data_IF_938606938099
#
_entry.id   IF_938606938099
#
_cell.length_a   1.000
_cell.length_b   1.000
_cell.length_c   1.000
_cell.angle_alpha   90.00
_cell.angle_beta   90.00
_cell.angle_gamma   90.00
#
_symmetry.space_group_name_H-M   'P 1'
#
loop_
_entity.id
_entity.type
_entity.pdbx_description
1 polymer ?
#
# COMPACT_ATOMS: atom_id res chain seq x y z
N UNK A 1 -8.02 1.13 0.50
CA UNK A 1 -7.04 1.06 1.02
C UNK A 1 -6.93 -0.26 1.16
N UNK A 2 -5.14 -0.81 0.91
CA UNK A 2 -4.97 -1.68 0.37
C UNK A 2 -4.42 -2.79 2.36
N UNK A 3 -4.84 -3.83 2.77
CA UNK A 3 -4.88 -4.29 4.20
C UNK A 3 -4.38 -5.27 4.06
N UNK A 4 -3.62 -5.83 5.93
CA UNK A 4 -3.25 -7.22 5.68
C UNK A 4 -4.46 -8.12 5.47
N UNK A 5 -5.44 -8.08 5.51
CA UNK A 5 -6.08 -9.19 5.42
C UNK A 5 -5.88 -9.53 3.69
N UNK A 6 -5.98 -8.22 2.65
CA UNK A 6 -5.79 -9.17 1.43
C UNK A 6 -4.11 -9.48 1.13
N UNK A 7 -3.01 -9.44 2.01
CA UNK A 7 -2.40 -10.19 1.76
C UNK A 7 -2.75 -11.68 2.58
N UNK A 8 -3.38 -11.77 3.62
CA UNK A 8 -3.84 -12.80 4.15
C UNK A 8 -4.38 -13.88 2.97
N UNK A 9 -5.17 -12.76 2.22
CA UNK A 9 -6.10 -13.86 0.64
C UNK A 9 -4.76 -14.37 0.20
N UNK A 10 -3.98 -13.29 -0.09
CA UNK A 10 -2.77 -13.83 -0.96
C UNK A 10 -2.16 -15.47 -0.77
N UNK A 11 -1.52 -15.54 0.79
CA UNK A 11 -1.05 -16.24 0.70
C UNK A 11 -2.49 -17.86 1.20
N UNK A 12 -3.12 -17.42 1.45
CA UNK A 12 -4.50 -18.47 1.48
C UNK A 12 -5.03 -19.23 0.05
N UNK A 13 -4.93 -18.04 -0.89
CA UNK A 13 -5.22 -18.63 -2.35
C UNK A 13 -3.79 -19.79 -2.95
N UNK A 14 -2.58 -18.97 -2.56
CA UNK A 14 -1.29 -20.09 -3.02
C UNK A 14 -1.49 -21.44 -2.04
N UNK A 15 -1.54 -20.99 -0.41
CA UNK A 15 -1.50 -22.50 0.26
C UNK A 15 -2.77 -23.36 -0.12
N UNK A 16 -3.91 -22.96 -0.33
CA UNK A 16 -5.12 -23.64 -1.07
C UNK A 16 -4.69 -24.20 -2.49
N UNK A 17 -4.26 -23.55 -3.05
CA UNK A 17 -4.10 -24.18 -4.44
C UNK A 17 -3.21 -25.10 -4.28
N UNK A 18 -1.93 -24.83 -3.87
CA UNK A 18 -1.08 -25.81 -3.34
C UNK A 18 -1.09 -27.44 -2.93
N UNK A 19 -2.05 -27.13 -2.15
CA UNK A 19 -2.53 -28.07 -1.15
C UNK A 19 -3.98 -28.87 -1.43
N UNK A 20 -4.55 -28.32 -3.10
CA UNK A 20 -5.77 -28.73 -3.51
C UNK A 20 -6.77 -28.89 -1.83
N UNK A 21 -6.86 -27.65 -1.88
CA UNK A 21 -8.01 -27.28 -0.65
C UNK A 21 -9.08 -26.31 -1.34
N UNK A 22 -10.42 -26.00 -0.99
CA UNK A 22 -10.87 -24.82 -0.94
C UNK A 22 -10.16 -23.65 -0.26
N UNK A 23 -9.97 -22.45 -0.75
CA UNK A 23 -9.34 -20.99 -0.12
C UNK A 23 -11.11 -20.76 0.90
N UNK A 24 -10.43 -20.06 1.80
CA UNK A 24 -11.59 -19.19 2.41
C UNK A 24 -11.92 -17.85 1.74
N UNK A 25 -12.99 -17.08 1.39
CA UNK A 25 -13.53 -16.06 1.32
C UNK A 25 -12.52 -15.11 1.64
N UNK A 26 -12.64 -13.90 1.17
CA UNK A 26 -12.64 -12.73 1.67
C UNK A 26 -13.04 -12.20 2.69
N UNK A 27 -14.71 -12.48 3.15
CA UNK A 27 -15.35 -12.21 4.51
C UNK A 27 -14.71 -13.03 5.13
N UNK A 28 -14.50 -14.50 5.31
CA UNK A 28 -14.38 -15.19 6.20
C UNK A 28 -13.16 -14.55 6.97
N UNK A 29 -11.83 -14.61 5.71
CA UNK A 29 -10.50 -13.84 6.22
C UNK A 29 -10.87 -12.65 6.94
N UNK A 30 -11.02 -11.72 6.42
CA UNK A 30 -11.41 -10.38 7.32
C UNK A 30 -11.94 -10.71 8.98
N UNK A 31 -13.26 -11.67 8.63
CA UNK A 31 -13.82 -11.91 10.00
C UNK A 31 -13.22 -12.61 11.12
N UNK A 32 -11.87 -13.94 10.29
CA UNK A 32 -11.33 -14.88 11.26
C UNK A 32 -10.37 -14.04 11.68
N UNK A 33 -9.65 -13.27 11.13
CA UNK A 33 -8.07 -12.29 11.36
C UNK A 33 -8.79 -11.02 12.37
N UNK A 34 -9.98 -10.11 12.18
CA UNK A 34 -10.20 -9.12 13.01
C UNK A 34 -10.33 -10.12 14.56
N UNK A 35 -10.94 -11.25 14.56
CA UNK A 35 -11.25 -12.26 15.62
C UNK A 35 -9.96 -12.52 16.46
N UNK A 36 -8.54 -12.96 15.32
CA UNK A 36 -7.45 -13.33 15.51
C UNK A 36 -6.59 -12.36 16.49
N UNK A 37 -6.76 -10.96 16.09
CA UNK A 37 -6.31 -10.07 16.56
C UNK A 37 -6.88 -9.83 18.07
N UNK A 38 -8.00 -9.57 18.03
CA UNK A 38 -8.81 -9.42 19.51
C UNK A 38 -8.02 -10.24 19.96
N UNK A 39 -8.04 -11.53 19.87
CA UNK A 39 -7.97 -12.99 20.80
C UNK A 39 -5.66 -12.85 20.79
N UNK A 40 -5.16 -12.57 20.54
CA UNK A 40 -3.31 -12.00 20.59
C UNK A 40 -3.31 -10.85 21.41
N UNK A 41 -4.37 -9.63 21.19
CA UNK A 41 -4.40 -8.57 21.98
C UNK A 41 -4.78 -8.80 23.68
N UNK A 42 -5.87 -9.98 23.61
CA UNK A 42 -6.14 -10.10 25.11
C UNK A 42 -4.96 -11.03 25.80
N UNK A 43 -4.20 -11.35 25.21
CA UNK A 43 -2.51 -12.62 25.66
C UNK A 43 -1.27 -11.55 26.46
N UNK A 44 -1.75 -10.19 25.69
CA UNK A 44 -0.74 -8.82 26.11
C UNK A 44 -1.50 -8.27 27.64
N UNK A 45 -1.26 -8.92 28.67
CA UNK A 45 -1.54 -8.13 29.91
C UNK A 45 -0.64 -6.83 29.94
N UNK A 46 -0.61 -6.06 30.76
CA UNK A 46 -0.04 -4.61 30.55
C UNK A 46 1.89 -4.89 30.86
N UNK A 47 2.37 -5.01 29.86
CA UNK A 47 3.63 -4.87 30.14
C UNK A 47 4.19 -4.01 30.23
N UNK A 48 4.54 -4.14 31.78
CA UNK A 48 5.36 -2.74 32.24
C UNK A 48 6.78 -2.23 31.41
N UNK A 49 6.35 -1.05 30.88
CA UNK A 49 7.29 -0.57 30.21
C UNK A 49 8.60 -1.03 30.99
N UNK A 50 9.98 -0.87 30.71
CA UNK A 50 11.13 -0.54 31.70
C UNK A 50 11.40 0.52 31.75
N UNK A 51 10.41 0.98 33.23
CA UNK A 51 11.10 2.59 33.62
C UNK A 51 12.78 2.69 34.05
N UNK A 52 13.33 3.50 33.13
CA UNK A 52 14.21 4.26 33.03
C UNK A 52 14.71 4.50 33.86
N UNK A 53 15.88 4.03 35.42
CA UNK A 53 15.99 4.02 36.14
C UNK A 53 16.68 5.68 36.87
N UNK A 54 16.17 6.69 36.21
CA UNK A 54 16.79 8.07 36.21
C UNK A 54 15.50 8.71 37.41
N UNK A 55 14.42 8.58 37.32
CA UNK A 55 13.32 9.18 37.88
C UNK A 55 12.20 8.67 39.00
N UNK A 56 13.23 8.27 40.07
CA UNK A 56 12.72 7.86 41.30
C UNK A 56 13.35 8.73 42.50
N UNK A 57 13.19 10.24 42.05
CA UNK A 57 13.57 10.91 43.37
C UNK A 57 12.56 12.63 42.69
N UNK A 58 11.50 12.66 43.63
CA UNK A 58 11.19 14.09 43.06
C UNK A 58 9.51 13.96 43.62
N UNK A 59 8.60 13.41 43.66
CA UNK A 59 7.13 12.94 44.20
C UNK A 59 7.31 12.75 45.45
N UNK A 60 7.34 13.78 46.20
CA UNK A 60 6.65 13.21 47.92
C UNK A 60 7.07 14.74 48.27
N UNK A 61 5.86 15.14 49.22
CA UNK A 61 5.59 16.13 49.80
C UNK A 61 5.47 17.73 49.22
N UNK A 62 4.17 18.68 49.62
CA UNK A 62 4.31 19.77 49.82
C UNK A 62 3.05 20.28 49.37
N UNK A 63 2.46 20.52 50.66
CA UNK A 63 0.94 21.11 51.22
C UNK A 63 0.94 22.42 50.97
N UNK A 64 -0.11 23.13 50.80
CA UNK A 64 -0.93 24.35 51.19
C UNK A 64 -0.14 25.55 50.10
N UNK A 65 -0.81 26.87 49.27
CA UNK A 65 -1.97 27.67 50.12
C UNK A 65 -1.91 28.99 49.02
N UNK A 66 -3.06 29.52 49.15
CA UNK A 66 -3.32 30.74 48.94
C UNK A 66 -3.10 31.40 47.36
N UNK A 67 -4.17 32.06 46.64
CA UNK A 67 -4.98 33.20 46.10
C UNK A 67 -3.28 34.07 45.44
N UNK A 68 -3.49 35.31 44.13
CA UNK A 68 -4.20 36.40 44.32
C UNK A 68 -4.46 36.67 42.53
N UNK A 69 -5.73 36.97 42.51
CA UNK A 69 -6.42 37.64 40.95
C UNK A 69 -5.49 38.33 40.52
N UNK A 70 -5.38 38.45 38.77
CA UNK A 70 -5.64 40.07 37.85
C UNK A 70 -6.23 39.40 37.06
N UNK A 71 -7.13 40.46 36.72
CA UNK A 71 -8.26 40.47 35.59
C UNK A 71 -7.36 41.68 34.49
N UNK A 72 -7.48 41.46 33.12
CA UNK A 72 -7.41 42.44 32.10
C UNK A 72 -8.45 41.76 30.81
N UNK A 73 -9.50 42.74 30.95
CA UNK A 73 -10.26 42.30 29.40
C UNK A 73 -9.90 43.18 28.10
N UNK A 74 -9.77 42.43 27.00
CA UNK A 74 -10.18 43.04 26.12
C UNK A 74 -10.75 42.47 25.22
N UNK A 75 -11.98 43.48 24.46
CA UNK A 75 -13.05 42.62 23.71
C UNK A 75 -13.05 43.25 22.11
N UNK A 76 -13.33 42.61 21.04
CA UNK A 76 -13.80 42.76 20.07
C UNK A 76 -13.21 43.53 19.02
N UNK A 77 -13.00 42.24 17.28
CA UNK A 77 -14.80 42.67 17.03
C UNK A 77 -14.86 41.63 15.57
N UNK A 78 -15.78 41.21 15.66
CA UNK A 78 -16.55 40.59 14.44
C UNK A 78 -16.46 40.54 13.06
N UNK A 79 -15.73 40.16 12.22
CA UNK A 79 -15.93 40.73 11.01
C UNK A 79 -15.99 39.19 9.88
N UNK A 80 -17.08 39.24 9.23
CA UNK A 80 -17.76 38.49 8.36
C UNK A 80 -18.13 37.15 8.21
N UNK A 81 -18.75 36.40 8.50
CA UNK A 81 -19.67 34.85 7.74
C UNK A 81 -19.29 34.52 6.70
N UNK A 82 -18.78 33.49 6.18
CA UNK A 82 -18.65 32.84 5.24
C UNK A 82 -19.46 31.23 5.91
N UNK A 83 -20.37 30.61 5.27
CA UNK A 83 -20.85 29.59 5.97
C UNK A 83 -19.59 28.05 5.06
N UNK A 84 -18.68 27.95 6.83
CA UNK A 84 -17.84 26.87 6.73
C UNK A 84 -19.14 25.86 6.80
N UNK A 85 -19.43 24.96 5.70
CA UNK A 85 -19.82 23.82 5.58
C UNK A 85 -19.12 22.69 5.96
N UNK A 86 -19.21 22.55 7.44
CA UNK A 86 -19.03 21.33 8.21
C UNK A 86 -18.59 20.49 7.30
N UNK A 87 -17.73 19.70 8.06
CA UNK A 87 -17.57 18.51 8.32
C UNK A 87 -18.01 17.36 7.57
N UNK A 88 -17.82 16.87 6.25
CA UNK A 88 -18.42 15.81 5.63
C UNK A 88 -17.46 15.13 6.19
N UNK A 89 -17.40 13.73 7.13
CA UNK A 89 -17.00 12.35 7.50
C UNK A 89 -17.70 11.62 6.30
N UNK A 90 -16.36 11.78 5.25
CA UNK A 90 -16.37 10.71 4.20
C UNK A 90 -16.59 9.05 4.91
N UNK A 91 -17.60 8.72 4.79
CA UNK A 91 -17.15 7.01 5.19
C UNK A 91 -15.97 6.08 5.06
N UNK A 92 -15.38 5.70 5.98
CA UNK A 92 -14.00 5.14 5.36
C UNK A 92 -14.43 3.77 5.23
N UNK A 93 -15.27 3.50 4.37
CA UNK A 93 -15.21 2.09 3.65
C UNK A 93 -14.34 2.04 3.24
N UNK A 94 -14.06 1.07 3.20
CA UNK A 94 -12.94 0.54 1.97
C UNK A 94 -13.45 0.79 0.75
N UNK A 95 -12.40 0.51 -0.47
CA UNK A 95 -12.58 0.37 -1.51
C UNK A 95 -13.25 -1.30 -1.70
N UNK A 96 -14.70 -1.59 -2.96
CA UNK A 96 -14.91 -3.00 -3.32
C UNK A 96 -14.10 -3.29 -4.44
N UNK A 97 -13.47 -2.28 -5.08
CA UNK A 97 -12.44 -2.55 -6.33
C UNK A 97 -11.60 -1.46 -6.85
N UNK A 98 -10.17 -1.73 -7.15
CA UNK A 98 -9.61 -0.83 -7.53
C UNK A 98 -8.00 -1.53 -8.27
N UNK A 99 -7.69 -0.88 -9.49
CA UNK A 99 -6.36 -1.34 -10.04
C UNK A 99 -5.49 -2.23 -8.79
N UNK A 100 -5.32 -2.86 -9.18
CA UNK A 100 -4.34 -4.04 -8.32
C UNK A 100 -2.70 -4.68 -8.66
N UNK A 101 -1.82 -4.95 -8.30
CA UNK A 101 -0.92 -5.67 -8.10
C UNK A 101 -0.34 -6.35 -6.80
N UNK A 102 -0.04 -7.57 -7.12
CA UNK A 102 0.41 -8.54 -6.70
C UNK A 102 1.73 -8.82 -6.43
N UNK A 103 2.60 -8.82 -5.49
CA UNK A 103 3.77 -9.28 -5.59
C UNK A 103 4.24 -9.90 -4.64
N UNK A 104 5.04 -10.91 -4.90
CA UNK A 104 5.94 -11.81 -3.90
C UNK A 104 7.14 -11.89 -3.83
N UNK A 105 7.89 -11.83 -2.94
CA UNK A 105 9.16 -11.20 -2.88
C UNK A 105 9.37 -12.76 -1.33
N UNK A 106 10.97 -13.13 -2.03
CA UNK A 106 11.74 -13.83 -0.77
C UNK A 106 12.27 -12.90 -0.12
N UNK A 107 12.17 -13.79 1.49
CA UNK A 107 12.64 -12.43 2.35
C UNK A 107 14.13 -13.60 2.58
N UNK A 108 15.25 -12.62 2.64
CA UNK A 108 16.81 -13.93 3.29
C UNK A 108 16.29 -13.75 4.82
N UNK A 109 16.33 -14.86 5.84
CA UNK A 109 16.46 -15.07 7.35
C UNK A 109 17.48 -14.36 7.58
N UNK A 110 18.85 -14.27 7.09
CA UNK A 110 19.99 -13.66 7.88
C UNK A 110 20.20 -12.34 7.72
N UNK A 111 20.12 -11.57 6.46
CA UNK A 111 20.16 -10.40 6.36
C UNK A 111 18.61 -9.71 6.08
N UNK A 112 17.46 -10.07 6.67
CA UNK A 112 16.30 -9.50 5.67
C UNK A 112 16.02 -8.70 4.91
N UNK A 113 17.01 -9.29 3.83
CA UNK A 113 17.08 -8.61 2.67
C UNK A 113 15.95 -9.02 1.80
N UNK A 114 15.37 -8.28 1.03
CA UNK A 114 14.00 -8.89 -0.14
C UNK A 114 13.83 -8.58 -0.95
N UNK A 115 14.19 -9.83 -2.01
CA UNK A 115 14.12 -10.01 -3.32
C UNK A 115 13.19 -10.28 -4.14
N UNK A 116 12.54 -9.84 -5.46
CA UNK A 116 11.50 -9.86 -6.07
C UNK A 116 11.38 -11.68 -6.56
N UNK A 117 10.12 -11.78 -6.47
CA UNK A 117 10.00 -13.46 -6.52
C UNK A 117 8.32 -13.66 -7.75
N UNK A 118 7.79 -12.47 -7.71
CA UNK A 118 6.90 -12.69 -8.73
C UNK A 118 6.04 -11.37 -8.87
N UNK A 119 5.54 -10.64 -9.65
CA UNK A 119 4.57 -9.44 -9.08
C UNK A 119 3.56 -8.99 -10.84
N UNK A 120 2.85 -9.26 -10.46
CA UNK A 120 1.39 -9.09 -11.75
C UNK A 120 0.53 -8.47 -10.99
N UNK A 121 -0.33 -7.35 -11.98
CA UNK A 121 -1.13 -6.68 -12.06
C UNK A 121 -2.04 -6.19 -12.83
N UNK A 122 -3.25 -5.61 -12.76
CA UNK A 122 -3.61 -4.60 -13.46
C UNK A 122 -3.96 -3.03 -13.61
N UNK A 123 -3.96 -2.23 -14.40
CA UNK A 123 -4.25 -0.82 -14.49
C UNK A 123 -6.02 -0.86 -14.77
N UNK A 124 -6.90 -1.89 -14.56
CA UNK A 124 -8.08 -2.04 -14.48
C UNK A 124 -8.71 -1.89 -13.91
N UNK A 125 -9.73 -1.60 -13.36
CA UNK A 125 -10.24 -1.60 -11.41
C UNK A 125 -11.07 -3.00 -11.38
N UNK A 126 -10.48 -3.48 -10.75
CA UNK A 126 -10.82 -4.95 -10.61
C UNK A 126 -11.59 -5.37 -8.83
N UNK A 127 -12.99 -5.76 -9.07
CA UNK A 127 -13.09 -6.37 -7.57
C UNK A 127 -12.31 -7.22 -6.62
N UNK A 128 -12.26 -6.59 -5.44
CA UNK A 128 -11.22 -6.69 -4.52
C UNK A 128 -11.47 -7.91 -4.16
N UNK A 129 -12.20 -8.75 -3.66
CA UNK A 129 -12.82 -9.80 -3.48
C UNK A 129 -12.21 -10.82 -4.48
N UNK A 130 -12.15 -11.15 -5.36
CA UNK A 130 -12.09 -11.56 -6.60
C UNK A 130 -11.01 -11.53 -7.28
N UNK A 131 -10.33 -10.27 -7.52
CA UNK A 131 -8.97 -10.00 -7.75
C UNK A 131 -7.68 -10.10 -7.67
N UNK A 132 -7.91 -10.04 -5.66
CA UNK A 132 -6.81 -10.55 -5.35
C UNK A 132 -6.05 -11.50 -5.20
N UNK A 133 -7.40 -12.67 -5.37
CA UNK A 133 -7.29 -14.02 -5.10
C UNK A 133 -6.82 -14.22 -6.52
N UNK A 134 -7.41 -14.45 -7.56
CA UNK A 134 -6.64 -14.21 -9.04
C UNK A 134 -5.60 -13.98 -9.10
N UNK A 135 -4.53 -12.60 -8.81
CA UNK A 135 -3.57 -12.11 -8.97
C UNK A 135 -2.76 -12.49 -7.98
N UNK A 136 -2.88 -13.13 -6.93
CA UNK A 136 -2.02 -13.88 -6.45
C UNK A 136 -1.58 -15.04 -6.66
N UNK A 137 -2.12 -15.76 -7.48
CA UNK A 137 -2.20 -17.03 -7.92
C UNK A 137 -1.20 -16.89 -9.44
N UNK A 138 -1.72 -15.72 -10.17
CA UNK A 138 -1.13 -15.32 -11.54
C UNK A 138 0.37 -15.06 -11.28
N UNK A 139 0.60 -14.08 -9.82
CA UNK A 139 1.59 -13.75 -9.73
C UNK A 139 2.86 -14.76 -9.29
N UNK A 140 2.18 -15.20 -8.33
CA UNK A 140 3.16 -16.91 -8.21
C UNK A 140 3.39 -17.82 -8.67
N UNK A 141 2.49 -18.12 -10.00
CA UNK A 141 2.21 -19.49 -10.54
C UNK A 141 2.47 -19.10 -11.84
N UNK A 142 2.45 -17.94 -12.60
CA UNK A 142 2.30 -17.81 -14.39
C UNK A 142 3.26 -16.31 -14.77
N UNK A 143 4.15 -15.92 -13.76
CA UNK A 143 5.17 -14.67 -13.83
C UNK A 143 5.62 -15.47 -14.69
N UNK A 144 5.48 -15.56 -16.15
CA UNK A 144 7.06 -16.05 -16.71
C UNK A 144 8.72 -15.55 -16.88
N UNK A 145 8.83 -15.00 -16.20
CA UNK A 145 10.02 -14.58 -15.44
C UNK A 145 10.65 -15.24 -14.31
N UNK A 146 9.92 -16.01 -13.41
CA UNK A 146 10.39 -16.72 -12.42
C UNK A 146 9.87 -18.21 -12.43
N UNK A 147 10.45 -19.42 -12.15
CA UNK A 147 9.55 -20.86 -12.03
C UNK A 147 7.96 -20.43 -10.93
N UNK A 148 7.14 -21.63 -11.18
CA UNK A 148 5.78 -21.36 -10.49
C UNK A 148 6.40 -21.74 -8.44
N UNK A 149 5.97 -20.99 -8.22
CA UNK A 149 6.21 -20.58 -6.57
C UNK A 149 6.15 -22.62 -6.26
N UNK A 150 6.87 -23.26 -5.06
CA UNK A 150 6.44 -24.17 -4.69
C UNK A 150 6.48 -24.40 -3.05
N UNK A 151 5.99 -25.15 -2.59
CA UNK A 151 5.38 -25.43 -1.37
C UNK A 151 6.30 -24.92 -0.59
N UNK A 152 7.70 -25.44 -0.68
CA UNK A 152 9.44 -25.82 0.11
C UNK A 152 9.78 -24.17 0.30
N UNK A 153 9.10 -23.22 -0.74
CA UNK A 153 9.57 -21.60 -0.65
C UNK A 153 8.42 -21.07 0.51
N UNK A 154 7.34 -21.39 0.57
CA UNK A 154 6.46 -20.77 1.59
C UNK A 154 6.88 -20.09 2.75
N UNK A 155 7.62 -20.66 3.65
CA UNK A 155 8.53 -20.23 5.03
C UNK A 155 9.15 -18.78 4.73
N UNK A 156 9.68 -18.47 3.35
CA UNK A 156 10.91 -17.84 3.15
C UNK A 156 9.78 -16.47 2.31
N UNK A 157 8.65 -16.63 2.19
CA UNK A 157 7.87 -15.73 1.29
C UNK A 157 7.49 -14.55 2.02
N UNK A 158 7.63 -12.93 1.84
CA UNK A 158 6.26 -11.92 1.79
C UNK A 158 5.17 -11.84 0.59
N UNK A 159 4.35 -11.68 1.01
CA UNK A 159 3.35 -11.26 0.10
C UNK A 159 2.88 -9.46 0.21
N UNK A 160 2.85 -9.07 -1.06
CA UNK A 160 2.66 -7.84 -1.09
C UNK A 160 1.50 -7.05 -1.80
N UNK A 161 0.16 -6.33 -1.61
CA UNK A 161 -0.31 -6.23 -2.24
C UNK A 161 -0.51 -4.33 -2.08
N UNK A 162 -0.57 -4.26 -4.10
CA UNK A 162 -0.52 -2.46 -3.90
C UNK A 162 -1.68 -2.25 -4.56
N UNK A 163 -2.50 -1.47 -3.92
CA UNK A 163 -3.86 -0.69 -4.60
C UNK A 163 -3.24 0.55 -5.11
N UNK A 164 -3.89 0.80 -6.49
CA UNK A 164 -3.71 2.57 -7.36
C UNK A 164 -5.02 2.81 -6.63
N UNK A 165 -4.66 4.26 -6.40
CA UNK A 165 -5.62 5.37 -6.21
C UNK A 165 -5.13 6.45 -6.69
N UNK A 166 -6.43 7.58 -6.51
CA UNK A 166 -6.04 8.75 -6.37
C UNK A 166 -5.47 9.11 -8.26
N UNK A 167 -6.23 8.74 -8.79
CA UNK A 167 -5.66 8.69 -10.35
C UNK A 167 -6.50 10.29 -11.14
N UNK A 168 -5.44 11.46 -11.12
CA UNK A 168 -5.75 12.67 -11.81
C UNK A 168 -4.73 12.72 -12.49
N UNK A 169 -5.63 13.60 -13.58
CA UNK A 169 -4.89 14.47 -14.93
C UNK A 169 -3.73 15.58 -14.03
N UNK A 170 -2.97 15.48 -14.90
CA UNK A 170 -1.56 16.53 -14.54
C UNK A 170 -1.88 17.70 -15.17
N UNK A 171 -1.87 18.48 -14.31
CA UNK A 171 -1.61 19.58 -15.33
C UNK A 171 -0.70 20.41 -16.12
N UNK A 172 0.69 19.93 -16.20
CA UNK A 172 1.62 19.66 -17.03
C UNK A 172 2.22 18.38 -17.36
N UNK A 173 2.82 18.19 -17.89
CA UNK A 173 3.92 16.40 -18.19
C UNK A 173 4.51 16.65 -16.95
N UNK A 174 5.28 17.37 -15.95
CA UNK A 174 5.82 17.51 -15.22
C UNK A 174 5.04 18.01 -13.81
N UNK A 175 4.14 17.96 -13.63
CA UNK A 175 3.29 17.99 -12.74
C UNK A 175 3.05 16.39 -11.60
N UNK A 176 3.85 16.11 -11.40
CA UNK A 176 3.72 14.94 -10.55
C UNK A 176 5.24 14.37 -9.37
N UNK A 177 5.72 13.83 -8.73
CA UNK A 177 6.54 14.16 -7.83
C UNK A 177 7.42 12.27 -7.75
N UNK A 178 8.49 12.26 -7.83
CA UNK A 178 9.24 10.96 -8.02
C UNK A 178 9.07 10.76 -6.38
N UNK A 179 8.96 9.27 -6.25
CA UNK A 179 8.84 8.73 -5.52
C UNK A 179 7.46 7.98 -4.46
N UNK A 180 6.67 9.54 -5.13
CA UNK A 180 5.23 9.02 -4.81
C UNK A 180 4.21 9.29 -6.30
N UNK A 181 4.63 9.65 -6.70
CA UNK A 181 3.64 9.39 -7.82
C UNK A 181 4.00 8.81 -8.99
N UNK A 182 3.04 7.28 -9.50
CA UNK A 182 2.81 6.82 -10.44
C UNK A 182 2.58 7.81 -11.50
N UNK A 183 3.00 7.40 -12.76
CA UNK A 183 2.42 8.02 -14.12
C UNK A 183 2.35 7.30 -15.08
N UNK A 184 1.12 7.39 -15.71
CA UNK A 184 0.55 7.26 -16.75
C UNK A 184 0.58 8.45 -17.93
N UNK A 185 1.27 7.97 -19.33
CA UNK A 185 1.24 8.86 -20.08
C UNK A 185 0.16 7.82 -21.43
N UNK A 186 -0.46 9.35 -22.30
CA UNK A 186 -0.89 8.91 -23.28
C UNK A 186 -0.46 10.10 -24.40
N UNK A 187 -0.20 10.12 -25.31
CA UNK A 187 -0.09 10.54 -26.68
C UNK A 187 -0.49 10.14 -28.26
N UNK A 188 -0.51 11.21 -29.21
CA UNK A 188 -0.87 11.00 -30.49
C UNK A 188 0.54 11.56 -30.90
N UNK A 189 0.79 10.55 -32.11
CA UNK A 189 1.93 10.78 -33.16
C UNK A 189 1.55 9.97 -34.80
N UNK A 190 1.62 10.78 -35.07
CA UNK A 190 1.19 10.33 -36.54
C UNK A 190 -0.17 9.79 -37.09
N UNK A 191 -0.89 9.96 -36.16
CA UNK A 191 -2.74 9.19 -35.87
C UNK A 191 -2.51 7.81 -35.22
N UNK A 192 -1.16 7.51 -34.66
CA UNK A 192 -1.13 6.27 -33.93
C UNK A 192 -1.40 7.14 -32.90
N UNK A 193 -1.62 6.14 -31.62
CA UNK A 193 -2.09 6.15 -30.33
C UNK A 193 -1.37 5.75 -29.45
N UNK A 194 -0.23 5.95 -28.63
CA UNK A 194 0.91 5.57 -27.72
C UNK A 194 0.45 5.88 -26.12
N UNK A 195 1.05 4.55 -25.36
CA UNK A 195 0.63 5.11 -23.97
C UNK A 195 1.49 4.10 -23.03
N UNK A 196 2.04 4.66 -22.34
CA UNK A 196 2.92 3.57 -20.96
C UNK A 196 2.44 4.13 -19.34
N UNK A 197 3.12 3.27 -18.69
CA UNK A 197 3.11 3.35 -17.35
C UNK A 197 4.31 2.79 -16.74
N UNK A 198 4.36 3.79 -15.32
CA UNK A 198 5.46 3.33 -14.32
C UNK A 198 5.03 3.51 -13.15
N UNK A 199 5.05 2.71 -12.03
CA UNK A 199 4.47 2.58 -10.42
C UNK A 199 5.71 3.63 -9.80
N UNK A 200 5.17 4.24 -8.44
CA UNK A 200 5.59 5.28 -8.19
C UNK A 200 7.30 5.19 -7.87
N UNK A 201 7.97 3.85 -7.47
CA UNK A 201 8.92 3.34 -7.14
C UNK A 201 10.17 3.71 -8.41
N UNK A 202 9.40 3.47 -9.44
CA UNK A 202 10.64 3.34 -10.76
C UNK A 202 11.46 4.73 -10.90
N UNK A 203 10.97 5.50 -10.96
CA UNK A 203 11.66 6.70 -11.42
C UNK A 203 12.87 6.66 -9.93
N UNK A 204 12.53 6.64 -8.62
CA UNK A 204 13.01 6.66 -7.62
C UNK A 204 14.50 5.73 -7.73
N UNK A 205 14.18 4.35 -7.91
CA UNK A 205 15.14 3.20 -7.60
C UNK A 205 16.06 3.19 -8.77
N UNK A 206 15.46 3.44 -10.00
CA UNK A 206 16.41 3.98 -11.16
C UNK A 206 17.49 5.49 -11.19
N UNK A 207 16.96 6.17 -9.83
CA UNK A 207 17.59 7.48 -9.76
C UNK A 207 17.34 8.66 -11.12
N UNK A 208 16.15 8.40 -11.77
CA UNK A 208 16.04 9.33 -12.77
C UNK A 208 15.36 10.79 -12.83
N UNK A 209 15.58 11.61 -12.93
CA UNK A 209 14.86 12.81 -13.40
C UNK A 209 13.27 12.74 -14.11
N UNK A 210 12.67 13.61 -14.01
CA UNK A 210 11.47 13.40 -14.48
C UNK A 210 11.43 13.51 -16.14
N UNK A 211 12.61 14.44 -16.63
CA UNK A 211 12.70 14.65 -17.92
C UNK A 211 13.03 13.28 -18.57
N UNK A 212 13.75 11.95 -17.60
CA UNK A 212 14.82 10.63 -18.16
C UNK A 212 13.37 9.99 -17.78
N UNK A 213 12.45 9.64 -17.35
CA UNK A 213 11.32 8.90 -16.60
C UNK A 213 10.14 9.60 -17.69
N UNK A 214 9.77 10.59 -18.21
CA UNK A 214 8.86 10.78 -19.35
C UNK A 214 9.62 10.01 -21.05
N UNK A 215 11.13 10.20 -20.86
CA UNK A 215 11.22 10.09 -22.23
C UNK A 215 11.58 8.51 -22.34
N UNK A 216 12.09 8.12 -21.11
CA UNK A 216 11.84 6.48 -20.36
C UNK A 216 10.37 5.57 -20.93
N UNK A 217 9.31 6.16 -20.51
CA UNK A 217 7.94 6.22 -20.61
C UNK A 217 7.69 6.38 -22.46
N UNK A 218 8.09 7.27 -22.70
CA UNK A 218 7.22 7.31 -24.05
C UNK A 218 8.12 5.84 -25.34
N UNK A 219 9.79 5.54 -24.91
CA UNK A 219 10.12 4.90 -25.30
C UNK A 219 9.48 2.83 -25.08
N UNK A 220 9.22 3.15 -23.79
CA UNK A 220 8.63 2.00 -23.75
C UNK A 220 7.44 1.88 -23.94
N UNK A 221 6.31 2.79 -24.46
CA UNK A 221 5.05 3.17 -25.09
C UNK A 221 5.38 2.60 -26.54
N UNK A 222 6.62 2.56 -26.86
CA UNK A 222 7.00 2.03 -28.38
C UNK A 222 7.26 3.35 -29.35
N UNK A 223 7.57 4.19 -29.05
CA UNK A 223 7.98 5.82 -30.02
C UNK A 223 9.12 5.59 -30.53
N UNK A 224 9.44 5.47 -31.40
CA UNK A 224 10.36 5.25 -32.21
C UNK A 224 11.45 6.84 -32.35
N UNK A 225 11.16 7.42 -32.07
CA UNK A 225 11.23 9.19 -32.58
C UNK A 225 12.73 9.49 -31.92
N UNK A 226 13.48 10.95 -32.65
CA UNK A 226 14.51 11.75 -31.54
C UNK A 226 14.43 11.89 -30.30
N UNK A 227 15.53 11.53 -29.34
CA UNK A 227 15.47 12.56 -28.26
C UNK A 227 15.68 13.33 -28.30
N UNK A 228 15.94 14.10 -29.31
CA UNK A 228 15.67 15.81 -29.79
C UNK A 228 14.09 16.45 -29.87
N UNK A 229 13.31 15.08 -29.92
CA UNK A 229 11.81 15.71 -30.26
C UNK A 229 10.73 15.04 -29.34
N UNK A 230 11.28 14.64 -28.34
CA UNK A 230 9.78 13.88 -27.51
C UNK A 230 9.20 15.14 -26.95
N UNK A 231 9.58 16.45 -26.19
CA UNK A 231 9.27 17.59 -25.92
C UNK A 231 8.24 17.83 -26.90
N UNK A 232 8.40 17.48 -28.39
CA UNK A 232 7.00 18.27 -29.22
C UNK A 232 5.84 17.95 -29.03
N UNK A 233 5.90 16.43 -28.72
CA UNK A 233 4.63 15.79 -28.07
C UNK A 233 4.19 16.17 -27.35
N UNK A 234 2.41 16.28 -27.73
CA UNK A 234 1.01 16.59 -26.50
C UNK A 234 1.03 15.35 -25.84
N UNK A 235 2.01 15.37 -24.61
CA UNK A 235 2.09 14.16 -24.10
C UNK A 235 1.39 14.28 -22.72
N UNK A 236 -0.11 13.70 -22.58
CA UNK A 236 -1.15 14.01 -21.27
C UNK A 236 -0.59 12.81 -20.23
N UNK A 237 -0.34 13.18 -19.08
CA UNK A 237 -0.22 12.65 -17.78
C UNK A 237 -1.05 12.47 -17.15
N UNK A 238 -1.50 11.65 -16.43
CA UNK A 238 -2.04 10.86 -15.34
C UNK A 238 -1.37 10.28 -14.12
N UNK A 239 -0.97 11.39 -13.17
CA UNK A 239 -0.83 10.99 -12.20
C UNK A 239 -1.22 10.19 -11.44
N UNK A 240 -1.15 9.40 -10.20
CA UNK A 240 -1.73 7.86 -9.35
C UNK A 240 -0.59 7.85 -8.03
N UNK A 241 -1.21 7.17 -7.29
CA UNK A 241 -0.84 6.78 -5.85
C UNK A 241 -0.65 5.42 -5.93
N UNK A 242 0.30 5.01 -5.48
CA UNK A 242 0.21 3.28 -4.61
C UNK A 242 0.31 3.09 -3.27
N UNK A 243 -0.55 2.51 -2.96
CA UNK A 243 -0.59 2.01 -1.09
C UNK A 243 -0.56 0.72 -1.22
N UNK A 244 1.04 0.16 -0.89
CA UNK A 244 1.41 -0.58 -0.65
C UNK A 244 1.24 -1.53 0.79
N UNK A 245 0.77 -2.86 1.54
CA UNK A 245 0.92 -3.63 2.27
C UNK A 245 1.47 -4.82 2.10
N UNK A 246 2.20 -5.12 3.34
CA UNK A 246 3.14 -6.94 3.38
C UNK A 246 2.65 -7.58 4.44
N UNK A 247 2.73 -8.58 4.16
CA UNK A 247 2.81 -10.17 5.00
C UNK A 247 4.42 -10.74 5.07
N UNK A 248 4.71 -10.99 5.61
CA UNK A 248 5.34 -11.99 5.95
C UNK A 248 4.78 -13.79 5.98
N UNK A 249 4.96 -15.10 5.42
CA UNK A 249 4.36 -15.91 5.86
C UNK A 249 4.32 -16.89 7.27
N UNK A 250 5.42 -16.36 7.82
CA UNK A 250 5.33 -16.86 9.20
C UNK A 250 4.08 -16.20 10.20
N UNK A 251 4.09 -15.08 9.90
CA UNK A 251 2.35 -13.92 10.45
C UNK A 251 1.08 -14.64 9.66
N UNK A 252 0.97 -14.43 9.29
CA UNK A 252 0.05 -15.96 8.07
C UNK A 252 0.15 -17.16 8.58
N UNK A 253 1.10 -17.57 8.79
CA UNK A 253 1.04 -18.91 9.32
C UNK A 253 0.82 -19.51 10.56
N UNK A 254 0.83 -18.12 11.37
CA UNK A 254 0.09 -18.40 12.69
C UNK A 254 -1.26 -18.09 13.02
N UNK A 255 -1.71 -17.40 11.90
CA UNK A 255 -3.09 -17.18 12.38
C UNK A 255 -3.73 -18.56 11.54
N UNK A 256 -3.04 -18.51 10.20
CA UNK A 256 -3.91 -20.49 9.83
C UNK A 256 -3.91 -21.53 10.77
N UNK A 257 -3.24 -21.59 11.36
CA UNK A 257 -2.98 -22.87 12.74
C UNK A 257 -3.90 -22.29 13.89
N UNK A 258 -4.43 -21.12 13.77
CA UNK A 258 -5.12 -20.57 14.87
C UNK A 258 -6.97 -20.90 14.46
N UNK A 259 -6.47 -20.56 13.26
CA UNK A 259 -7.97 -20.40 12.45
C UNK A 259 -8.20 -23.03 12.67
N UNK A 260 -7.34 -23.30 12.21
CA UNK A 260 -7.70 -25.09 12.07
C UNK A 260 -7.91 -24.88 13.53
N UNK A 261 -7.28 -24.36 14.93
CA UNK A 261 -7.47 -24.88 16.42
C UNK A 261 -8.84 -24.71 16.87
N UNK A 262 -9.83 -24.08 15.81
CA UNK A 262 -11.03 -23.76 16.40
C UNK A 262 -11.99 -24.30 15.57
N UNK A 263 -11.26 -24.99 14.79
CA UNK A 263 -12.59 -26.16 14.22
C UNK A 263 -12.59 -28.05 14.54
#
# INVERSE_FOLDING_TARGET
MATVEHCVVCFEALDADLNNRKPLSLEQIQSSWAAYKASSASVTGPSEAPLNPALRRLAADGVSSSSSSSSSTSLSAAGAATPATSTSSLPDTPPTAAPLFVTWNTVDPDDDDVSLRGCIGTFESQPLSEGIHEYALISALQDTRFNPISKRELPTLQAAVTLLTDFEEADDAHDWEIGTHGIRISFLDRGRRYGATYLPDVALEQGWTKDETLFSLIRKAGWMGSRSKWQDLDVKVTRYQGKKVSLNYPEFKKWRDWVQSKQ
#
